data_IF_514387811238
#
_entry.id   IF_514387811238
#
_cell.length_a   1.000
_cell.length_b   1.000
_cell.length_c   1.000
_cell.angle_alpha   90.00
_cell.angle_beta   90.00
_cell.angle_gamma   90.00
#
_symmetry.space_group_name_H-M   'P 1'
#
loop_
_entity.id
_entity.type
_entity.pdbx_description
1 polymer ?
#
# COMPACT_ATOMS: atom_id res chain seq x y z
N UNK A 1 30.12 -5.88 62.98
CA UNK A 1 31.16 -4.59 63.27
C UNK A 1 31.83 -4.53 62.01
N UNK A 2 31.78 -3.25 61.82
CA UNK A 2 32.69 -2.74 61.72
C UNK A 2 34.34 -2.48 61.07
N UNK A 3 34.35 -2.12 60.02
CA UNK A 3 35.69 -1.49 59.43
C UNK A 3 36.85 -2.49 59.40
N UNK A 4 37.86 -2.46 58.13
CA UNK A 4 38.29 -1.00 57.22
C UNK A 4 39.90 -1.69 56.92
N UNK A 5 40.51 -1.44 55.36
CA UNK A 5 41.34 -1.47 55.43
C UNK A 5 41.53 -0.36 54.07
N UNK A 6 42.47 0.65 54.22
CA UNK A 6 42.88 1.72 52.99
C UNK A 6 44.04 1.48 52.80
N UNK A 7 44.48 2.14 51.49
CA UNK A 7 45.93 2.33 51.10
C UNK A 7 47.01 1.50 50.35
N UNK A 8 47.73 1.05 49.24
CA UNK A 8 48.43 2.67 48.99
C UNK A 8 48.36 2.40 47.43
N UNK A 9 47.99 3.77 46.25
CA UNK A 9 48.87 4.89 45.77
C UNK A 9 50.24 4.36 45.26
N UNK A 10 50.35 4.71 43.94
CA UNK A 10 51.49 5.47 42.76
C UNK A 10 52.08 4.17 41.94
N UNK A 11 51.80 4.55 41.18
CA UNK A 11 53.48 5.01 40.10
C UNK A 11 52.80 4.99 38.61
N UNK A 12 54.06 6.13 37.72
CA UNK A 12 54.26 5.84 36.86
C UNK A 12 53.59 6.55 35.49
N UNK A 13 54.19 7.31 34.86
CA UNK A 13 54.48 8.28 33.80
C UNK A 13 54.45 7.10 32.48
N UNK A 14 53.49 7.33 31.82
CA UNK A 14 53.63 6.59 30.30
C UNK A 14 53.50 7.60 29.36
N UNK A 15 53.78 8.72 28.72
CA UNK A 15 53.32 9.31 27.29
C UNK A 15 52.85 8.07 26.54
N UNK A 16 51.55 8.28 26.26
CA UNK A 16 50.44 7.46 25.16
C UNK A 16 49.83 8.56 24.47
N UNK A 17 50.57 9.39 23.79
CA UNK A 17 49.53 10.16 22.87
C UNK A 17 49.49 9.38 21.57
N UNK A 18 48.47 8.78 22.02
CA UNK A 18 47.27 8.26 20.89
C UNK A 18 46.11 8.77 21.08
N UNK A 19 46.23 9.62 20.04
CA UNK A 19 44.52 10.47 19.73
C UNK A 19 43.76 9.16 19.87
N UNK A 20 42.67 8.98 20.18
CA UNK A 20 41.48 7.89 19.76
C UNK A 20 41.18 8.63 18.43
N UNK A 21 40.96 8.05 17.52
CA UNK A 21 40.41 7.61 16.05
C UNK A 21 38.58 8.73 16.03
N UNK A 22 38.92 10.03 14.96
CA UNK A 22 37.94 10.29 15.46
C UNK A 22 36.66 9.73 15.73
N UNK A 23 36.02 10.18 16.73
CA UNK A 23 34.63 9.66 16.45
C UNK A 23 33.79 10.07 15.80
N UNK A 24 33.46 8.83 15.03
CA UNK A 24 32.67 9.13 14.35
C UNK A 24 31.28 8.85 14.79
N UNK A 25 31.11 10.20 14.67
CA UNK A 25 29.14 10.78 14.34
C UNK A 25 28.82 9.64 13.32
N UNK A 26 28.29 8.62 13.63
CA UNK A 26 27.73 7.59 12.74
C UNK A 26 26.33 8.07 13.26
N UNK A 27 26.06 8.98 12.40
CA UNK A 27 24.25 9.40 12.45
C UNK A 27 24.08 8.09 12.15
N UNK A 28 22.74 7.34 12.91
CA UNK A 28 22.42 6.13 12.44
C UNK A 28 21.63 7.09 11.48
N UNK A 29 21.51 6.82 10.32
CA UNK A 29 21.01 6.44 9.01
C UNK A 29 19.63 5.59 9.67
N UNK A 30 18.72 6.05 9.80
CA UNK A 30 17.24 5.61 10.32
C UNK A 30 16.54 5.04 8.65
N UNK A 31 17.20 3.99 8.77
CA UNK A 31 16.91 3.27 7.54
C UNK A 31 15.06 3.12 7.71
N UNK A 32 14.07 3.82 7.60
CA UNK A 32 12.58 3.57 7.51
C UNK A 32 12.38 4.09 6.25
N UNK A 33 11.88 3.08 5.18
CA UNK A 33 11.19 1.72 5.28
C UNK A 33 11.75 0.63 4.68
N UNK A 34 12.21 -0.60 4.25
CA UNK A 34 11.64 -1.32 3.47
C UNK A 34 10.01 -1.29 3.38
N UNK A 35 9.45 -1.44 2.33
CA UNK A 35 7.99 -1.32 1.74
C UNK A 35 7.29 -2.51 2.45
N UNK A 36 6.37 -1.94 3.63
CA UNK A 36 5.85 -2.73 4.56
C UNK A 36 4.95 -3.55 3.45
N UNK A 37 4.58 -3.31 2.87
CA UNK A 37 3.37 -4.00 1.67
C UNK A 37 3.80 -5.20 0.60
N UNK A 38 5.29 -5.15 0.94
CA UNK A 38 5.65 -6.33 0.05
C UNK A 38 6.13 -5.48 -1.65
N UNK A 39 6.04 -6.80 -2.76
CA UNK A 39 6.73 -6.20 -3.71
C UNK A 39 4.98 -5.72 -5.07
N UNK A 40 5.77 -4.42 -5.88
CA UNK A 40 4.29 -3.70 -6.21
C UNK A 40 4.18 -4.47 -7.69
N UNK A 41 2.89 -5.03 -8.35
CA UNK A 41 2.59 -5.75 -9.39
C UNK A 41 2.60 -4.66 -10.08
N UNK A 42 3.47 -4.83 -11.67
CA UNK A 42 2.48 -4.23 -12.80
C UNK A 42 1.33 -4.88 -13.38
N UNK A 43 0.39 -3.90 -13.33
CA UNK A 43 -1.03 -4.26 -13.35
C UNK A 43 -1.39 -3.45 -14.98
N UNK A 44 -1.56 -4.03 -15.53
CA UNK A 44 -2.98 -3.30 -16.78
C UNK A 44 -4.20 -3.33 -16.22
N UNK A 45 -5.28 -2.49 -16.76
CA UNK A 45 -6.79 -2.17 -17.42
C UNK A 45 -7.42 -2.87 -17.83
N UNK A 46 -7.99 -4.30 -17.64
CA UNK A 46 -8.61 -5.22 -18.48
C UNK A 46 -10.15 -4.59 -19.15
N UNK A 47 -10.55 -3.56 -18.40
CA UNK A 47 -11.91 -2.94 -18.33
C UNK A 47 -12.39 -2.34 -17.43
N UNK A 48 -13.30 -1.38 -17.68
CA UNK A 48 -14.03 -0.09 -16.66
C UNK A 48 -15.21 -0.04 -17.14
N UNK A 49 -16.19 0.27 -16.26
CA UNK A 49 -17.72 0.69 -16.71
C UNK A 49 -17.59 2.18 -16.98
N UNK A 50 -18.44 2.54 -17.37
CA UNK A 50 -18.62 4.24 -18.09
C UNK A 50 -17.69 4.75 -18.38
N UNK A 51 -16.29 5.66 -18.60
CA UNK A 51 -15.41 6.67 -19.23
C UNK A 51 -14.27 5.80 -18.88
N UNK A 52 -14.32 4.59 -19.79
CA UNK A 52 -12.86 3.80 -20.44
C UNK A 52 -11.96 4.28 -20.55
N UNK A 53 -11.63 5.72 -21.40
CA UNK A 53 -10.97 6.37 -22.23
C UNK A 53 -9.91 6.96 -21.07
N UNK A 54 -10.72 7.08 -19.48
CA UNK A 54 -9.61 7.57 -18.44
C UNK A 54 -9.17 6.26 -17.80
N UNK A 55 -9.33 5.43 -17.81
CA UNK A 55 -9.23 4.17 -17.17
C UNK A 55 -7.84 3.99 -16.61
N UNK A 56 -6.75 4.34 -17.66
CA UNK A 56 -5.27 4.20 -17.29
C UNK A 56 -4.70 5.17 -15.93
N UNK A 57 -5.69 5.57 -16.26
CA UNK A 57 -5.09 7.24 -15.13
C UNK A 57 -5.51 6.89 -13.44
N UNK A 58 -6.16 5.73 -13.55
CA UNK A 58 -6.41 4.68 -12.09
C UNK A 58 -4.90 3.72 -11.90
N UNK A 59 -3.68 3.76 -12.82
CA UNK A 59 -2.90 2.60 -12.12
C UNK A 59 -1.56 3.57 -13.21
N UNK A 60 -1.59 4.62 -13.38
CA UNK A 60 -0.79 5.88 -13.94
C UNK A 60 0.31 6.35 -12.93
N UNK A 61 0.30 5.80 -11.00
CA UNK A 61 1.55 6.21 -10.36
C UNK A 61 0.68 7.83 -10.30
N UNK A 62 -0.12 8.72 -10.86
CA UNK A 62 -0.23 10.10 -10.31
C UNK A 62 -1.62 10.43 -10.00
N UNK A 63 -1.47 11.04 -8.26
CA UNK A 63 -2.42 11.58 -7.56
C UNK A 63 -3.37 12.38 -8.41
N UNK A 64 -2.41 13.17 -9.08
CA UNK A 64 -3.62 14.32 -9.44
C UNK A 64 -4.37 13.76 -10.78
N UNK A 65 -3.95 12.57 -11.50
CA UNK A 65 -5.11 12.26 -12.43
C UNK A 65 -6.14 11.71 -12.43
N UNK A 66 -7.01 10.71 -12.56
CA UNK A 66 -8.09 9.92 -12.07
C UNK A 66 -8.90 9.00 -13.32
N UNK A 67 -9.18 8.20 -12.55
CA UNK A 67 -10.63 7.67 -14.11
C UNK A 67 -11.50 7.68 -13.16
N UNK A 68 -12.72 8.11 -13.81
CA UNK A 68 -14.37 8.78 -13.49
C UNK A 68 -14.93 7.93 -14.40
N UNK A 69 -16.02 6.79 -13.62
CA UNK A 69 -17.02 6.49 -14.66
C UNK A 69 -18.42 7.10 -14.98
N UNK A 70 -17.74 8.61 -14.79
CA UNK A 70 -18.80 9.45 -15.38
C UNK A 70 -20.37 9.17 -14.60
N UNK A 71 -20.75 8.42 -13.49
CA UNK A 71 -21.72 8.03 -12.98
C UNK A 71 -21.85 7.31 -11.04
N UNK A 72 -23.08 7.13 -11.03
CA UNK A 72 -23.28 6.75 -9.38
C UNK A 72 -23.06 5.03 -9.69
N UNK A 73 -22.95 4.57 -8.29
CA UNK A 73 -22.79 3.01 -8.63
C UNK A 73 -24.06 2.26 -9.05
N UNK A 74 -24.05 1.22 -9.64
CA UNK A 74 -22.90 0.39 -9.70
C UNK A 74 -21.92 0.25 -10.67
N UNK A 75 -20.65 0.67 -10.60
CA UNK A 75 -19.54 0.83 -11.67
C UNK A 75 -18.46 0.07 -10.76
N UNK A 76 -17.45 -0.32 -11.87
CA UNK A 76 -16.43 -1.27 -12.19
C UNK A 76 -14.83 -0.89 -12.86
N UNK A 77 -13.88 -1.39 -12.33
CA UNK A 77 -12.57 -1.06 -13.08
C UNK A 77 -12.05 -2.60 -12.82
N UNK A 78 -11.74 -3.26 -13.96
CA UNK A 78 -10.83 -4.38 -13.70
C UNK A 78 -8.84 -4.51 -14.17
N UNK A 79 -8.15 -4.86 -13.39
CA UNK A 79 -6.92 -4.73 -13.42
C UNK A 79 -6.46 -6.54 -14.13
N UNK A 80 -5.62 -6.33 -15.11
CA UNK A 80 -4.96 -7.50 -15.50
C UNK A 80 -3.69 -7.66 -14.63
N UNK A 81 -3.51 -8.75 -13.73
CA UNK A 81 -2.19 -8.86 -12.94
C UNK A 81 -1.25 -9.52 -14.08
N UNK A 82 -1.48 -9.59 -15.07
CA UNK A 82 -0.34 -9.86 -16.10
C UNK A 82 -0.27 -11.78 -16.65
N UNK A 83 -0.44 -12.29 -15.93
CA UNK A 83 -0.81 -14.07 -15.52
C UNK A 83 -1.70 -14.38 -13.87
N UNK A 84 -1.93 -15.58 -14.20
CA UNK A 84 -3.18 -15.95 -12.87
C UNK A 84 -2.10 -16.12 -11.54
N UNK A 85 -2.05 -15.33 -11.15
CA UNK A 85 -1.29 -15.72 -9.59
C UNK A 85 -1.74 -14.83 -8.62
N UNK A 86 -1.31 -14.91 -7.30
CA UNK A 86 -1.91 -14.56 -5.90
C UNK A 86 -1.21 -13.28 -5.62
N UNK A 87 -2.42 -12.65 -5.40
CA UNK A 87 -1.42 -11.26 -4.32
C UNK A 87 -2.16 -10.83 -3.05
N UNK A 88 -1.27 -9.99 -2.52
CA UNK A 88 -1.46 -10.01 -1.13
C UNK A 88 -1.95 -8.80 -0.38
N UNK A 89 -2.30 -7.72 -1.43
CA UNK A 89 -2.57 -6.25 -0.92
C UNK A 89 -2.71 -5.95 -2.40
N UNK A 90 -4.19 -5.04 -2.18
CA UNK A 90 -4.70 -3.56 -3.33
C UNK A 90 -5.12 -2.84 -2.77
N UNK A 91 -4.29 -1.67 -2.58
CA UNK A 91 -4.44 -0.13 -2.08
C UNK A 91 -5.57 0.68 -3.30
N UNK A 92 -6.21 1.22 -3.06
CA UNK A 92 -7.51 2.30 -3.36
C UNK A 92 -7.41 3.47 -3.01
N UNK A 93 -7.13 4.43 -4.03
CA UNK A 93 -7.11 6.10 -4.08
C UNK A 93 -8.08 6.59 -4.75
N UNK A 94 -8.95 7.03 -3.55
CA UNK A 94 -10.16 7.73 -3.34
C UNK A 94 -10.17 9.36 -4.69
N UNK A 95 -11.14 9.35 -5.36
CA UNK A 95 -11.52 10.75 -5.68
C UNK A 95 -12.88 10.81 -5.58
N UNK A 96 -13.54 11.50 -4.13
CA UNK A 96 -14.56 11.35 -4.24
C UNK A 96 -15.47 12.40 -3.71
N UNK A 97 -16.40 13.13 -3.90
CA UNK A 97 -17.08 13.85 -3.59
C UNK A 97 -18.70 14.09 -4.10
N UNK A 98 -19.29 14.04 -2.96
CA UNK A 98 -18.99 14.75 -0.89
C UNK A 98 -18.92 13.17 -0.78
N UNK A 99 -18.13 13.40 0.53
CA UNK A 99 -17.91 12.38 1.39
C UNK A 99 -19.43 11.63 1.65
N UNK A 100 -19.07 10.14 2.23
CA UNK A 100 -20.10 9.44 2.96
C UNK A 100 -19.39 7.80 3.05
N UNK A 101 -20.57 7.57 3.46
CA UNK A 101 -20.36 6.27 3.28
C UNK A 101 -20.46 4.84 2.07
N UNK A 102 -19.34 4.20 1.80
CA UNK A 102 -19.38 3.53 0.50
C UNK A 102 -18.88 2.39 0.56
N UNK A 103 -19.19 1.14 -0.12
CA UNK A 103 -19.41 -0.01 -0.45
C UNK A 103 -18.51 -1.09 -1.60
N UNK A 104 -17.56 -1.32 -1.53
CA UNK A 104 -16.14 -1.55 -2.84
C UNK A 104 -15.60 -2.97 -2.63
N UNK A 105 -16.49 -3.65 -3.56
CA UNK A 105 -16.46 -5.41 -3.75
C UNK A 105 -15.08 -5.18 -4.49
N UNK A 106 -14.06 -6.73 -3.55
CA UNK A 106 -13.29 -7.29 -4.56
C UNK A 106 -12.99 -8.71 -5.45
N UNK A 107 -13.32 -8.55 -6.36
CA UNK A 107 -13.38 -10.07 -7.02
C UNK A 107 -12.21 -10.68 -8.21
N UNK A 108 -12.10 -11.58 -8.00
CA UNK A 108 -10.74 -12.48 -8.75
C UNK A 108 -11.52 -12.73 -10.06
N UNK A 109 -11.17 -13.11 -11.33
CA UNK A 109 -11.18 -13.89 -12.42
C UNK A 109 -10.06 -14.59 -12.20
N UNK A 110 -10.02 -15.95 -12.49
CA UNK A 110 -9.39 -16.81 -13.38
C UNK A 110 -9.28 -16.91 -15.38
N UNK A 111 -8.22 -17.47 -14.95
CA UNK A 111 -8.16 -17.79 -16.72
C UNK A 111 -9.30 -18.24 -17.52
N UNK A 112 -9.45 -19.58 -17.19
CA UNK A 112 -10.85 -19.82 -16.85
C UNK A 112 -11.91 -19.43 -16.90
N UNK A 113 -12.50 -18.32 -16.21
CA UNK A 113 -13.25 -17.12 -16.49
C UNK A 113 -13.97 -17.64 -14.90
N UNK A 114 -13.81 -18.12 -13.66
CA UNK A 114 -14.57 -18.55 -12.51
C UNK A 114 -14.38 -17.24 -11.98
N UNK A 115 -14.95 -16.53 -11.60
CA UNK A 115 -15.29 -15.29 -10.45
C UNK A 115 -15.00 -15.84 -8.74
N UNK A 116 -14.52 -14.80 -8.33
CA UNK A 116 -14.00 -15.64 -6.91
C UNK A 116 -14.34 -14.44 -6.25
N UNK A 117 -15.21 -13.92 -5.32
CA UNK A 117 -15.54 -12.98 -3.97
C UNK A 117 -14.69 -13.07 -3.36
N UNK A 118 -13.66 -12.05 -3.21
CA UNK A 118 -12.46 -12.00 -2.37
C UNK A 118 -12.42 -11.52 -0.86
N UNK A 119 -13.47 -10.20 -1.43
CA UNK A 119 -13.91 -9.49 0.25
C UNK A 119 -14.92 -8.26 -0.46
N UNK A 120 -14.86 -7.15 0.54
CA UNK A 120 -15.31 -5.79 0.66
C UNK A 120 -14.84 -4.99 1.07
N UNK A 121 -14.28 -3.77 1.58
CA UNK A 121 -14.31 -2.77 1.74
C UNK A 121 -15.32 -2.16 2.14
N UNK A 122 -16.05 -1.51 3.59
CA UNK A 122 -17.11 -1.02 3.77
C UNK A 122 -16.91 0.23 4.53
N UNK A 123 -16.87 0.84 4.46
CA UNK A 123 -16.20 2.50 5.07
C UNK A 123 -17.21 3.66 5.20
N UNK A 124 -16.65 4.81 5.80
CA UNK A 124 -16.98 6.80 5.47
C UNK A 124 -15.48 6.64 4.50
N UNK A 125 -15.60 7.35 3.85
CA UNK A 125 -14.92 7.80 2.77
C UNK A 125 -14.81 9.59 1.97
N UNK A 126 -14.15 9.90 1.69
CA UNK A 126 -13.84 11.15 0.91
C UNK A 126 -12.61 11.11 -0.28
N UNK A 127 -12.79 12.10 -0.80
CA UNK A 127 -11.10 12.05 -1.80
C UNK A 127 -10.01 12.21 -0.84
N UNK A 128 -8.78 11.60 -1.79
CA UNK A 128 -7.70 11.35 -1.08
C UNK A 128 -7.07 10.82 -0.16
N UNK A 129 -8.32 9.72 0.27
CA UNK A 129 -8.16 8.78 1.23
C UNK A 129 -7.68 7.27 0.57
N UNK A 130 -6.19 6.73 1.18
CA UNK A 130 -6.05 5.64 0.55
C UNK A 130 -7.18 4.68 1.45
N UNK A 131 -7.95 3.55 0.81
CA UNK A 131 -8.19 2.06 1.21
C UNK A 131 -7.58 0.94 0.85
N UNK A 132 -7.34 -0.23 2.14
CA UNK A 132 -6.38 -0.84 1.74
C UNK A 132 -7.70 -2.55 2.17
N UNK A 133 -6.85 -3.13 0.96
CA UNK A 133 -7.73 -4.29 1.05
C UNK A 133 -6.62 -5.40 0.93
N UNK A 134 -6.43 -6.17 2.33
CA UNK A 134 -5.34 -7.36 2.69
C UNK A 134 -6.19 -8.79 1.99
N UNK A 135 -6.06 -9.32 1.09
CA UNK A 135 -6.21 -10.28 0.13
C UNK A 135 -5.63 -11.62 1.49
N UNK A 136 -6.42 -12.66 1.96
CA UNK A 136 -6.34 -13.25 2.51
C UNK A 136 -6.07 -15.00 2.12
N UNK A 137 -7.00 -14.87 0.68
CA UNK A 137 -7.31 -16.07 0.07
C UNK A 137 -5.83 -16.62 -0.85
N UNK A 138 -5.84 -17.67 -0.64
CA UNK A 138 -4.36 -18.52 -1.52
C UNK A 138 -5.04 -18.72 -2.75
N UNK A 139 -6.46 -18.13 -3.26
CA UNK A 139 -7.01 -18.29 -4.59
C UNK A 139 -6.02 -17.67 -5.83
N UNK A 140 -5.69 -18.24 -6.81
CA UNK A 140 -4.54 -17.55 -7.58
C UNK A 140 -5.77 -16.67 -8.63
N UNK A 141 -5.63 -15.92 -9.44
CA UNK A 141 -6.70 -14.91 -10.11
C UNK A 141 -6.02 -14.27 -11.02
N UNK A 142 -6.59 -13.94 -12.55
CA UNK A 142 -5.56 -12.94 -13.18
C UNK A 142 -6.32 -11.77 -13.58
N UNK A 143 -7.55 -11.39 -13.57
CA UNK A 143 -7.78 -10.68 -13.29
C UNK A 143 -8.34 -10.10 -11.45
N UNK A 144 -8.61 -8.73 -11.40
CA UNK A 144 -9.28 -8.04 -10.13
C UNK A 144 -9.67 -7.28 -10.41
N UNK A 145 -11.17 -7.18 -10.06
CA UNK A 145 -12.22 -6.68 -10.37
C UNK A 145 -12.48 -5.37 -9.00
N UNK A 146 -12.68 -4.22 -9.04
CA UNK A 146 -13.24 -3.50 -7.99
C UNK A 146 -14.67 -2.78 -8.35
N UNK A 147 -15.34 -3.23 -7.67
CA UNK A 147 -16.82 -2.88 -7.73
C UNK A 147 -17.16 -2.31 -6.66
N UNK A 148 -17.99 -0.56 -7.22
CA UNK A 148 -18.49 0.42 -6.41
C UNK A 148 -20.07 -0.34 -6.19
N UNK A 149 -20.44 -0.54 -5.32
CA UNK A 149 -21.81 -0.89 -5.17
C UNK A 149 -22.53 0.24 -4.36
N UNK A 150 -21.95 0.55 -3.40
CA UNK A 150 -22.67 2.13 -3.00
C UNK A 150 -21.61 3.20 -2.84
N UNK A 151 -21.94 4.25 -2.96
CA UNK A 151 -21.27 5.56 -3.21
C UNK A 151 -21.78 6.78 -2.88
N UNK A 152 -22.06 7.93 -1.98
CA UNK A 152 -22.81 9.23 -2.11
C UNK A 152 -22.20 10.21 -3.40
N UNK A 153 -21.08 9.80 -4.32
CA UNK A 153 -21.13 10.24 -5.80
C UNK A 153 -20.59 9.15 -6.60
N UNK A 154 -20.07 10.03 -8.06
CA UNK A 154 -19.98 9.02 -8.52
C UNK A 154 -18.74 8.26 -8.44
N UNK A 155 -18.52 7.07 -8.95
CA UNK A 155 -17.28 6.58 -8.68
C UNK A 155 -16.13 6.24 -9.53
N UNK A 156 -14.65 6.89 -8.93
CA UNK A 156 -13.41 7.68 -9.20
C UNK A 156 -12.46 6.84 -8.26
N UNK A 157 -11.51 6.63 -9.50
CA UNK A 157 -10.06 6.40 -8.33
C UNK A 157 -9.25 6.83 -9.17
N UNK A 158 -8.39 7.79 -8.46
CA UNK A 158 -7.03 8.69 -8.46
C UNK A 158 -5.26 7.65 -8.98
N UNK A 159 -5.47 6.67 -8.14
CA UNK A 159 -4.33 5.65 -8.37
C UNK A 159 -4.91 4.26 -7.81
N UNK A 160 -4.10 3.03 -7.59
CA UNK A 160 -4.46 1.32 -7.74
C UNK A 160 -3.52 1.18 -7.88
N UNK A 161 -3.31 0.20 -6.10
CA UNK A 161 -2.29 -0.41 -6.33
C UNK A 161 -2.02 -1.91 -6.38
N UNK A 162 -1.04 -2.68 -6.76
CA UNK A 162 -1.35 -4.37 -6.19
C UNK A 162 -0.59 -4.79 -5.75
N UNK A 163 -0.03 -5.52 -4.99
CA UNK A 163 0.60 -6.39 -4.17
C UNK A 163 1.52 -7.61 -3.88
N UNK A 164 2.34 -8.14 -4.27
CA UNK A 164 2.55 -9.72 -3.74
C UNK A 164 3.13 -9.39 -2.61
#
# INVERSE_FOLDING_TARGET
MRYSFIRYVLCGLLFAIAWPTSAELISEEKTVSANSYGTKIPVGVFGASGNYGDSLKAIDGNSSTYWNSNGFPTQWIALDLGWERNFSLIRLLTTQSPAGDTNHRIWGRTNGGRMIFLGAITSYTSGGIWLEFKNRRPDPVRLVYVETISSPSWVAWADIEVYQ
#
